data_IF_303272653421
#
_entry.id   IF_303272653421
#
_cell.length_a   1.000
_cell.length_b   1.000
_cell.length_c   1.000
_cell.angle_alpha   90.00
_cell.angle_beta   90.00
_cell.angle_gamma   90.00
#
_symmetry.space_group_name_H-M   'P 1'
#
loop_
_entity.id
_entity.type
_entity.pdbx_description
1 polymer ?
#
# COMPACT_ATOMS: atom_id res chain seq x y z
N UNK A 1 -7.58 17.40 22.98
CA UNK A 1 -6.80 17.16 21.57
C UNK A 1 -5.92 18.23 20.88
N UNK A 2 -4.34 18.00 20.94
CA UNK A 2 -3.23 18.86 21.01
C UNK A 2 -3.40 18.90 18.98
N UNK A 3 -3.54 20.33 18.29
CA UNK A 3 -3.88 21.29 17.41
C UNK A 3 -1.96 21.05 16.50
N UNK A 4 -1.79 20.21 16.12
CA UNK A 4 -0.31 20.23 15.40
C UNK A 4 -0.78 21.16 14.69
N UNK A 5 0.55 21.68 14.35
CA UNK A 5 1.03 23.00 13.54
C UNK A 5 0.39 22.87 11.98
N UNK A 6 -0.94 22.38 11.70
CA UNK A 6 -1.21 21.58 10.78
C UNK A 6 -2.67 22.06 10.43
N UNK A 7 -3.14 22.43 9.41
CA UNK A 7 -4.18 22.97 9.24
C UNK A 7 -5.36 21.92 9.29
N UNK A 8 -6.67 22.48 9.93
CA UNK A 8 -8.03 21.03 10.09
C UNK A 8 -8.34 19.80 9.11
N UNK A 9 -7.43 20.26 7.97
CA UNK A 9 -7.56 19.24 6.90
C UNK A 9 -6.67 18.41 6.86
N UNK A 10 -5.65 17.53 7.92
CA UNK A 10 -4.69 17.04 7.62
C UNK A 10 -5.39 15.59 8.84
N UNK A 11 -5.84 14.30 8.48
CA UNK A 11 -6.60 13.59 8.79
C UNK A 11 -5.59 12.87 10.14
N UNK A 12 -4.47 12.21 9.46
CA UNK A 12 -3.34 11.86 10.33
C UNK A 12 -2.54 12.63 10.43
N UNK A 13 -1.97 13.27 11.75
CA UNK A 13 -1.35 14.62 12.12
C UNK A 13 -0.01 14.18 12.38
N UNK A 14 -0.01 12.52 13.32
CA UNK A 14 1.03 12.34 13.24
C UNK A 14 2.32 11.72 12.31
N UNK A 15 1.33 11.08 11.27
CA UNK A 15 2.09 10.49 9.88
C UNK A 15 2.42 11.75 9.05
N UNK A 16 1.63 12.72 9.34
CA UNK A 16 2.08 14.13 8.43
C UNK A 16 4.09 14.75 8.79
N UNK A 17 3.46 14.64 10.43
CA UNK A 17 5.43 15.23 11.04
C UNK A 17 5.94 14.93 10.64
N UNK A 18 6.11 12.98 10.82
CA UNK A 18 6.96 11.90 9.99
C UNK A 18 7.16 12.48 8.70
N UNK A 19 6.25 12.62 7.97
CA UNK A 19 6.64 12.44 6.50
C UNK A 19 7.29 14.27 6.40
N UNK A 20 7.20 15.10 7.21
CA UNK A 20 7.95 16.58 7.52
C UNK A 20 9.11 16.28 7.57
N UNK A 21 9.06 15.72 8.68
CA UNK A 21 10.95 15.55 9.15
C UNK A 21 11.69 14.55 7.97
N UNK A 22 11.12 13.70 7.57
CA UNK A 22 11.98 12.51 6.32
C UNK A 22 12.15 13.62 5.02
N UNK A 23 11.61 14.77 5.23
CA UNK A 23 11.78 15.85 3.96
C UNK A 23 10.62 15.84 3.17
N UNK A 24 9.72 14.98 3.02
CA UNK A 24 8.63 15.39 2.48
C UNK A 24 7.98 16.43 1.94
N UNK A 25 7.81 17.38 1.56
CA UNK A 25 6.54 18.76 0.70
C UNK A 25 5.85 18.89 1.46
N UNK A 26 5.19 20.14 2.17
CA UNK A 26 3.74 19.76 3.11
C UNK A 26 2.53 19.43 2.15
N UNK A 27 2.38 19.63 0.76
CA UNK A 27 1.24 19.32 -0.18
C UNK A 27 1.64 17.37 -0.22
N UNK A 28 2.66 17.12 -0.52
CA UNK A 28 2.95 15.43 -0.52
C UNK A 28 3.06 14.49 0.86
N UNK A 29 2.97 15.35 1.95
CA UNK A 29 2.95 15.00 3.39
C UNK A 29 1.12 14.96 3.72
N UNK A 30 0.85 15.76 3.37
CA UNK A 30 -0.79 16.01 3.61
C UNK A 30 -1.48 14.95 3.01
N UNK A 31 -1.31 14.26 1.48
CA UNK A 31 -2.47 13.76 0.82
C UNK A 31 -1.79 12.52 1.06
N UNK A 32 -0.60 11.51 1.63
CA UNK A 32 -0.07 10.49 2.19
C UNK A 32 -1.21 10.20 3.32
N UNK A 33 -1.01 11.46 4.05
CA UNK A 33 -1.74 11.59 5.84
C UNK A 33 -2.88 11.01 5.16
N UNK A 34 -3.52 11.72 4.94
CA UNK A 34 -5.37 12.04 4.35
C UNK A 34 -5.89 10.41 3.68
N UNK A 35 -4.89 10.36 2.45
CA UNK A 35 -5.45 8.68 2.14
C UNK A 35 -4.83 7.79 2.89
N UNK A 36 -4.01 7.88 4.16
CA UNK A 36 -3.92 6.85 5.15
C UNK A 36 -5.10 6.89 5.91
N UNK A 37 -5.02 8.15 6.42
CA UNK A 37 -6.45 8.11 7.12
C UNK A 37 -7.95 7.62 6.48
N UNK A 38 -7.86 8.12 5.10
CA UNK A 38 -9.43 7.37 4.90
C UNK A 38 -8.89 5.95 4.35
N UNK A 39 -8.26 5.29 4.33
CA UNK A 39 -7.92 3.76 4.06
C UNK A 39 -7.45 3.45 2.36
N UNK A 40 -7.70 4.50 1.71
CA UNK A 40 -7.30 4.38 0.53
C UNK A 40 -5.78 4.23 -0.03
N UNK A 41 -4.86 4.55 1.12
CA UNK A 41 -3.35 4.55 0.66
C UNK A 41 -3.32 2.40 0.64
N UNK A 42 -3.74 2.03 -0.55
CA UNK A 42 -3.22 0.79 -0.85
C UNK A 42 -1.27 0.50 -0.55
N UNK A 43 -1.62 -0.22 0.57
CA UNK A 43 -0.41 -0.55 0.91
C UNK A 43 0.01 -2.08 0.17
N UNK A 44 0.58 -1.83 -1.36
CA UNK A 44 1.23 -2.55 -2.03
C UNK A 44 2.21 -3.93 -1.31
N UNK A 45 2.62 -3.38 -0.50
CA UNK A 45 3.32 -4.35 0.76
C UNK A 45 3.19 -5.05 1.63
N UNK A 46 1.76 -5.48 1.64
CA UNK A 46 0.97 -6.94 1.77
C UNK A 46 1.77 -7.90 1.12
N UNK A 47 2.17 -8.84 2.43
CA UNK A 47 3.32 -9.77 2.02
C UNK A 47 2.26 -10.67 1.66
N UNK A 48 2.33 -11.56 0.35
CA UNK A 48 2.67 -12.24 -0.77
C UNK A 48 1.01 -13.24 -0.19
N UNK A 49 1.76 -13.82 0.65
CA UNK A 49 0.95 -14.63 1.94
C UNK A 49 -0.68 -13.90 2.40
N UNK A 50 -0.62 -12.79 2.58
CA UNK A 50 -1.81 -11.83 3.39
C UNK A 50 -2.73 -11.45 1.89
N UNK A 51 -2.45 -11.68 0.77
CA UNK A 51 -3.73 -11.81 -0.14
C UNK A 51 -4.38 -12.76 -0.96
N UNK A 52 -5.46 -12.51 -1.25
CA UNK A 52 -6.08 -13.14 -1.41
C UNK A 52 -5.68 -13.90 -3.33
N UNK A 53 -6.31 -15.03 -3.49
CA UNK A 53 -5.67 -16.00 -4.44
C UNK A 53 -6.25 -15.21 -5.63
N UNK A 54 -7.43 -14.45 -5.97
CA UNK A 54 -7.51 -13.48 -7.06
C UNK A 54 -6.67 -12.09 -7.18
N UNK A 55 -5.99 -11.58 -5.90
CA UNK A 55 -5.08 -10.33 -6.36
C UNK A 55 -3.97 -11.12 -6.98
N UNK A 56 -4.02 -12.18 -6.26
CA UNK A 56 -2.16 -13.03 -6.75
C UNK A 56 -2.56 -13.49 -7.78
N UNK A 57 -3.39 -13.66 -8.33
CA UNK A 57 -3.81 -14.31 -9.95
C UNK A 57 -3.65 -13.09 -11.04
N UNK A 58 -4.33 -11.86 -10.54
CA UNK A 58 -3.98 -10.11 -11.35
C UNK A 58 -2.78 -9.96 -11.11
N UNK A 59 -2.10 -10.29 -10.26
CA UNK A 59 -0.42 -9.70 -9.76
C UNK A 59 0.15 -11.10 -10.97
N UNK A 60 0.19 -12.25 -11.06
CA UNK A 60 0.96 -13.20 -11.71
C UNK A 60 0.55 -12.56 -13.19
N UNK A 61 -0.67 -12.70 -13.67
CA UNK A 61 -1.01 -11.67 -14.67
C UNK A 61 -0.73 -11.24 -14.90
N UNK A 62 -0.02 -9.55 -14.53
CA UNK A 62 0.50 -8.13 -14.87
C UNK A 62 2.02 -8.77 -15.27
N UNK A 63 2.81 -9.92 -14.61
CA UNK A 63 4.00 -10.10 -14.89
C UNK A 63 3.91 -11.06 -16.14
N UNK A 64 2.79 -11.45 -16.14
CA UNK A 64 3.11 -12.32 -17.41
C UNK A 64 3.62 -14.01 -17.16
N UNK A 65 2.86 -14.96 -16.05
CA UNK A 65 3.19 -16.10 -15.70
C UNK A 65 2.08 -17.01 -16.23
N UNK A 66 2.41 -17.55 -17.08
CA UNK A 66 1.75 -18.75 -17.56
C UNK A 66 1.24 -19.98 -16.40
N UNK A 67 -0.15 -20.66 -16.89
CA UNK A 67 -0.75 -21.07 -15.91
C UNK A 67 -1.30 -21.05 -14.70
N UNK A 68 -1.20 -19.15 -14.13
CA UNK A 68 -1.37 -19.07 -12.92
C UNK A 68 -3.00 -19.12 -12.51
N UNK A 69 -3.93 -19.64 -13.64
CA UNK A 69 -5.38 -19.61 -13.37
C UNK A 69 -5.39 -21.38 -13.19
N UNK A 70 -4.63 -22.17 -12.91
CA UNK A 70 -4.56 -23.62 -12.79
C UNK A 70 -3.52 -23.65 -11.21
N UNK A 71 -2.83 -22.80 -11.20
CA UNK A 71 -1.97 -23.11 -9.84
C UNK A 71 -3.33 -22.40 -8.44
N UNK A 72 -2.91 -22.93 -7.67
CA UNK A 72 -3.00 -22.58 -6.30
C UNK A 72 -2.76 -21.56 -5.30
N UNK A 73 -3.08 -20.82 -4.20
CA UNK A 73 -2.59 -19.70 -3.55
C UNK A 73 -1.38 -19.88 -3.42
N UNK A 74 -0.84 -20.96 -2.71
CA UNK A 74 0.47 -21.01 -2.17
C UNK A 74 1.75 -21.53 -3.96
N UNK A 75 1.42 -22.19 -5.16
CA UNK A 75 1.92 -21.56 -5.99
C UNK A 75 1.87 -20.63 -6.80
N UNK A 76 0.86 -19.85 -6.74
CA UNK A 76 0.99 -18.24 -7.06
C UNK A 76 1.93 -17.46 -6.38
N UNK A 77 1.97 -17.65 -5.40
CA UNK A 77 2.93 -17.09 -4.41
C UNK A 77 3.99 -17.00 -4.65
N UNK A 78 4.63 -18.48 -5.09
CA UNK A 78 6.17 -18.89 -4.97
C UNK A 78 6.09 -18.46 -6.48
N UNK A 79 5.53 -18.59 -7.42
CA UNK A 79 6.12 -18.12 -9.14
C UNK A 79 5.94 -16.56 -9.09
N UNK A 80 5.47 -16.06 -8.21
CA UNK A 80 5.59 -14.33 -8.29
C UNK A 80 6.70 -14.39 -7.63
N UNK A 81 7.28 -15.07 -6.88
CA UNK A 81 8.66 -15.00 -6.42
C UNK A 81 9.62 -15.42 -6.76
N UNK A 82 9.58 -16.17 -7.87
CA UNK A 82 10.11 -16.82 -8.69
C UNK A 82 11.03 -15.80 -10.30
N UNK A 83 9.91 -15.04 -10.10
CA UNK A 83 9.85 -13.72 -11.33
C UNK A 83 10.66 -12.89 -11.42
#
# INVERSE_FOLDING_TARGET
MPKGKHGPQIKDGALYDKLREEGASEEKAARIANARAAGTLDHRSTHLEDRTKDDLEDEAKTIGIDGRSEMDKDELIDAIRDH
#
